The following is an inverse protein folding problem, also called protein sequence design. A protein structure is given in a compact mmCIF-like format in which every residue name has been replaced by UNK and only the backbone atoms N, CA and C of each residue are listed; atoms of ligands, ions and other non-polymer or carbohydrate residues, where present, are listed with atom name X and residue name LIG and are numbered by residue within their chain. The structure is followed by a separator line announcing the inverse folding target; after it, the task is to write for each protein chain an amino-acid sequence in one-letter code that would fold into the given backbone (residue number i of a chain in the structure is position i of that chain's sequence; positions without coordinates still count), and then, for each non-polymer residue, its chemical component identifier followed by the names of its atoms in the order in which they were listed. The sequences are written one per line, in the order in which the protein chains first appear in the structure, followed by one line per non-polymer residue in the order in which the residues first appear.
data_IF_715198217939
#
_entry.id   IF_715198217939
#
_cell.length_a   1.000
_cell.length_b   1.000
_cell.length_c   1.000
_cell.angle_alpha   90.00
_cell.angle_beta   90.00
_cell.angle_gamma   90.00
#
_symmetry.space_group_name_H-M   'P 1'
#
loop_
_entity.id
_entity.type
_entity.pdbx_description
1 polymer ?
#
# COMPACT_ATOMS: atom_id res chain seq x y z
N UNK A 1 -10.91 9.56 3.35
CA UNK A 1 -9.99 11.20 3.58
C UNK A 1 -8.77 11.75 2.98
N UNK A 2 -8.05 11.01 2.66
CA UNK A 2 -6.62 11.00 1.47
C UNK A 2 -7.50 11.82 0.58
N UNK A 3 -8.59 11.69 -0.61
CA UNK A 3 -8.60 11.86 -1.71
C UNK A 3 -9.24 13.59 -1.53
N UNK A 4 -10.01 13.76 -0.59
CA UNK A 4 -10.58 15.09 -0.02
C UNK A 4 -9.32 16.04 0.15
N UNK A 5 -8.59 15.77 0.55
CA UNK A 5 -6.91 16.19 1.47
C UNK A 5 -6.50 17.19 -0.04
N UNK A 6 -6.24 15.54 -1.06
CA UNK A 6 -5.57 15.79 -2.37
C UNK A 6 -6.41 16.78 -2.96
N UNK A 7 -7.09 17.13 -3.37
CA UNK A 7 -8.33 17.73 -3.55
C UNK A 7 -8.34 19.01 -3.37
N UNK A 8 -8.41 19.31 -2.20
CA UNK A 8 -8.82 20.40 -1.30
C UNK A 8 -7.22 21.28 -1.54
N UNK A 9 -6.13 20.67 -1.97
CA UNK A 9 -4.57 21.31 -1.86
C UNK A 9 -4.57 21.01 -3.04
N UNK A 10 -5.04 20.89 -4.31
CA UNK A 10 -5.01 20.85 -5.35
C UNK A 10 -3.02 20.08 -5.91
N UNK A 11 -3.11 18.68 -4.75
CA UNK A 11 -2.41 17.97 -5.04
C UNK A 11 -2.26 16.82 -5.87
N UNK A 12 -1.72 16.74 -6.80
CA UNK A 12 -2.04 15.60 -7.79
C UNK A 12 -2.02 14.07 -7.35
N UNK A 13 -2.41 13.53 -8.10
CA UNK A 13 -2.61 11.71 -7.38
C UNK A 13 -1.31 11.80 -8.59
N UNK A 14 -1.08 10.24 -7.74
CA UNK A 14 -0.15 9.13 -8.80
C UNK A 14 -1.04 8.74 -10.36
N UNK A 15 -0.66 8.97 -11.30
CA UNK A 15 -1.19 8.60 -12.68
C UNK A 15 -1.76 7.49 -12.43
N UNK A 16 -0.65 6.33 -12.31
CA UNK A 16 -1.79 4.99 -12.19
C UNK A 16 -2.79 5.14 -11.37
N UNK A 17 -3.14 5.99 -10.45
CA UNK A 17 -4.60 5.71 -9.79
C UNK A 17 -5.74 5.77 -10.87
N UNK A 18 -5.72 6.57 -12.16
CA UNK A 18 -6.65 6.42 -13.46
C UNK A 18 -6.56 5.67 -13.76
N UNK A 19 -5.61 4.58 -13.80
CA UNK A 19 -5.32 3.14 -14.73
C UNK A 19 -6.10 2.09 -13.79
N UNK A 20 -6.23 2.34 -12.18
CA UNK A 20 -7.00 1.74 -11.36
C UNK A 20 -6.15 0.79 -10.46
N UNK A 21 -5.14 1.28 -10.76
CA UNK A 21 -3.77 0.78 -9.25
C UNK A 21 -4.43 1.52 -8.05
N UNK A 22 -4.92 1.18 -7.81
CA UNK A 22 -5.35 1.57 -5.67
C UNK A 22 -4.19 1.63 -4.64
N UNK A 23 -3.41 0.59 -5.01
CA UNK A 23 -1.99 0.50 -4.06
C UNK A 23 -0.86 0.35 -5.50
N UNK A 24 0.65 1.01 -4.98
CA UNK A 24 1.68 1.13 -6.19
C UNK A 24 2.67 0.62 -5.29
N UNK A 25 3.62 -0.44 -5.74
CA UNK A 25 4.43 -1.03 -5.13
C UNK A 25 5.47 -1.66 -6.70
N UNK A 26 6.02 -2.67 -6.72
CA UNK A 26 7.24 -3.07 -8.11
C UNK A 26 6.00 -3.38 -8.69
N UNK A 27 7.09 -3.00 -10.05
CA UNK A 27 5.98 -3.19 -11.61
C UNK A 27 6.13 -4.76 -11.43
N UNK A 28 6.38 -5.94 -10.92
CA UNK A 28 6.46 -7.24 -11.17
C UNK A 28 5.22 -7.83 -10.27
N UNK A 29 4.78 -7.09 -9.30
CA UNK A 29 4.32 -7.48 -7.63
C UNK A 29 3.13 -6.72 -7.97
N UNK A 30 2.30 -5.26 -8.79
CA UNK A 30 1.37 -4.59 -8.73
C UNK A 30 0.72 -4.80 -10.10
N UNK A 31 -0.92 -4.80 -9.83
CA UNK A 31 -2.08 -4.49 -10.39
C UNK A 31 -2.74 -3.97 -10.70
N UNK A 32 -3.39 -3.38 -11.29
CA UNK A 32 -4.92 -2.68 -11.37
C UNK A 32 -5.68 -3.43 -10.15
N UNK A 33 -7.23 -2.76 -9.89
CA UNK A 33 -7.95 -3.85 -8.86
C UNK A 33 -8.90 -4.49 -10.06
N UNK A 34 -9.10 -5.85 -9.69
CA UNK A 34 -10.02 -6.63 -10.33
C UNK A 34 -11.88 -6.65 -9.22
N UNK A 35 -12.61 -7.44 -9.98
CA UNK A 35 -13.35 -7.37 -9.62
C UNK A 35 -13.42 -8.54 -8.39
N UNK A 36 -12.61 -9.58 -8.86
CA UNK A 36 -12.42 -10.57 -8.21
C UNK A 36 -11.73 -10.14 -6.38
N UNK A 37 -11.12 -9.24 -6.45
CA UNK A 37 -10.42 -8.79 -4.97
C UNK A 37 -11.30 -8.27 -4.28
N UNK A 38 -11.17 -8.77 -2.98
CA UNK A 38 -12.22 -8.59 -1.62
C UNK A 38 -11.38 -7.13 -0.84
N UNK A 39 -10.01 -6.97 -0.77
CA UNK A 39 -9.23 -5.58 -0.04
C UNK A 39 -8.09 -4.82 -1.55
N UNK A 40 -8.32 -3.43 -1.43
CA UNK A 40 -7.05 -2.77 -2.45
C UNK A 40 -5.99 -3.57 -2.19
N UNK A 41 -5.06 -3.74 -0.98
CA UNK A 41 -4.27 -4.75 -1.28
C UNK A 41 -4.24 -6.24 -1.75
N UNK A 42 -4.98 -6.70 -2.02
CA UNK A 42 -5.03 -7.94 -2.84
C UNK A 42 -4.29 -7.93 -4.36
N UNK A 43 -3.92 -6.21 -4.60
CA UNK A 43 -3.70 -6.15 -6.18
C UNK A 43 -1.96 -6.31 -6.12
N UNK A 44 -1.56 -6.33 -4.52
CA UNK A 44 0.09 -6.55 -4.39
C UNK A 44 0.23 -8.32 -4.09
N UNK A 45 1.51 -8.46 -4.84
CA UNK A 45 2.04 -9.82 -4.76
C UNK A 45 0.93 -11.23 -5.32
N UNK A 46 -0.10 -10.81 -6.00
CA UNK A 46 -1.47 -11.33 -6.13
C UNK A 46 -2.11 -12.19 -4.79
N UNK A 47 -2.19 -10.89 -3.58
CA UNK A 47 -2.86 -11.37 -2.47
C UNK A 47 -1.81 -12.06 -1.38
N UNK A 48 -0.81 -12.71 -1.67
CA UNK A 48 -0.35 -13.76 -1.25
C UNK A 48 0.54 -13.28 0.11
N UNK A 49 0.68 -11.68 0.06
CA UNK A 49 1.92 -11.09 0.95
C UNK A 49 0.82 -9.97 0.92
N UNK A 50 0.27 -9.48 2.62
CA UNK A 50 0.02 -8.08 3.29
C UNK A 50 1.12 -7.16 3.45
N UNK A 51 1.92 -7.74 3.80
CA UNK A 51 3.39 -6.31 4.41
C UNK A 51 4.47 -6.74 3.46
N UNK A 52 4.96 -5.90 3.13
CA UNK A 52 6.08 -5.76 2.14
C UNK A 52 7.79 -5.98 3.49
N UNK A 53 8.96 -6.27 3.33
CA UNK A 53 10.35 -6.63 3.90
C UNK A 53 10.40 -5.11 5.37
N UNK A 54 9.90 -4.21 4.01
CA UNK A 54 10.05 -2.84 4.95
C UNK A 54 9.70 -2.53 6.14
N UNK A 55 8.26 -3.04 5.95
CA UNK A 55 7.46 -3.10 7.54
C UNK A 55 7.94 -4.44 8.15
N UNK A 56 8.69 -4.98 8.15
CA UNK A 56 8.91 -6.75 9.03
C UNK A 56 10.34 -6.38 9.77
N UNK A 57 10.11 -6.44 11.49
CA UNK A 57 11.41 -6.47 12.03
C UNK A 57 12.15 -7.20 11.81
N UNK A 58 13.79 -7.42 10.86
CA UNK A 58 14.75 -8.18 11.38
C UNK A 58 15.73 -8.32 12.24
N UNK A 59 15.12 -7.47 12.97
CA UNK A 59 16.02 -7.84 14.65
C UNK A 59 14.75 -7.62 15.96
N UNK A 60 15.06 -8.15 17.21
CA UNK A 60 14.59 -7.68 18.38
C UNK A 60 14.03 -6.45 18.74
N UNK A 61 15.40 -5.49 18.21
CA UNK A 61 15.43 -4.28 18.40
C UNK A 61 14.14 -2.98 17.42
N UNK A 62 14.26 -3.98 16.34
CA UNK A 62 13.15 -3.13 15.83
C UNK A 62 11.87 -4.01 15.80
N UNK A 63 11.91 -4.81 15.82
CA UNK A 63 10.70 -5.38 16.79
C UNK A 63 10.04 -4.08 17.85
N UNK A 64 10.76 -4.46 18.76
CA UNK A 64 10.69 -3.36 19.90
C UNK A 64 10.17 -2.08 19.47
N UNK A 65 11.06 -1.77 18.62
CA UNK A 65 10.68 -0.34 18.09
C UNK A 65 9.46 0.43 17.59
N UNK A 66 8.91 -1.10 16.62
CA UNK A 66 7.41 -0.90 15.97
C UNK A 66 7.01 -0.96 16.82
N UNK A 67 6.92 -1.77 17.91
CA UNK A 67 5.87 -1.85 19.15
C UNK A 67 5.30 -1.10 19.72
N UNK A 68 6.60 0.00 20.06
CA UNK A 68 6.27 1.19 20.69
C UNK A 68 5.96 2.38 20.03
N UNK A 69 5.99 2.28 18.79
CA UNK A 69 5.16 3.18 17.96
C UNK A 69 3.72 3.30 17.89
N UNK A 70 3.23 2.54 18.56
CA UNK A 70 1.60 2.71 18.74
C UNK A 70 1.26 3.10 17.27
N UNK A 71 1.74 2.99 16.54
CA UNK A 71 1.11 1.95 15.28
C UNK A 71 0.57 0.87 15.20
#
# INVERSE_FOLDING_TARGET
DIYKYLTAHDLPYHPMFDEGYTTVGDWHSSRPLSFDDQDERDTSFHGLKQECGIHLPETPGEAASLDSSSL
#
